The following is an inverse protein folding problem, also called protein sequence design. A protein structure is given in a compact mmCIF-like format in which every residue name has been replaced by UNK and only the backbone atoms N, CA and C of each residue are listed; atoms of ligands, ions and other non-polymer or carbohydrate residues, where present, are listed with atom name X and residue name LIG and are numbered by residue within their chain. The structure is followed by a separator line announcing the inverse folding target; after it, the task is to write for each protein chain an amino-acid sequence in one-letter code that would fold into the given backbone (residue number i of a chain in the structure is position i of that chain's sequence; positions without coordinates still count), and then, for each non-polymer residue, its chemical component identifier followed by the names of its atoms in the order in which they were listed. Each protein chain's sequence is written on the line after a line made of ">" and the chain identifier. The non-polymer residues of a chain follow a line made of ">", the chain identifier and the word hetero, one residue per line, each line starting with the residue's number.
data_IF_448278953619
#
_entry.id   IF_448278953619
#
_cell.length_a   1.000
_cell.length_b   1.000
_cell.length_c   1.000
_cell.angle_alpha   90.00
_cell.angle_beta   90.00
_cell.angle_gamma   90.00
#
_symmetry.space_group_name_H-M   'P 1'
#
loop_
_entity.id
_entity.type
_entity.pdbx_description
1 polymer ?
#
# COMPACT_ATOMS: atom_id res chain seq x y z
N UNK A 1 -22.05 13.38 27.19
CA UNK A 1 -21.98 11.87 27.53
C UNK A 1 -22.58 11.38 26.76
N UNK A 2 -24.03 11.63 26.11
CA UNK A 2 -24.81 10.73 25.28
C UNK A 2 -24.42 10.87 24.05
N UNK A 3 -23.94 11.83 23.37
CA UNK A 3 -22.98 11.79 21.85
C UNK A 3 -21.83 11.04 22.01
N UNK A 4 -20.81 10.97 23.31
CA UNK A 4 -20.09 10.29 22.87
C UNK A 4 -19.91 8.98 23.13
N UNK A 5 -21.40 7.95 23.87
CA UNK A 5 -21.51 6.97 23.73
C UNK A 5 -22.49 6.62 22.47
N UNK A 6 -23.01 7.17 22.04
CA UNK A 6 -23.25 7.37 20.27
C UNK A 6 -22.38 7.21 19.35
N UNK A 7 -21.07 7.63 19.80
CA UNK A 7 -20.02 7.69 18.51
C UNK A 7 -19.76 6.51 18.76
N UNK A 8 -18.92 5.77 20.13
CA UNK A 8 -18.26 4.77 20.82
C UNK A 8 -19.15 3.77 20.00
N UNK A 9 -20.42 3.25 20.11
CA UNK A 9 -21.14 2.39 19.51
C UNK A 9 -21.13 2.31 17.99
N UNK A 10 -21.16 3.59 17.38
CA UNK A 10 -20.78 3.45 15.45
C UNK A 10 -19.70 2.63 15.48
N UNK A 11 -18.41 3.12 16.41
CA UNK A 11 -17.32 2.44 16.23
C UNK A 11 -17.33 1.60 16.30
N UNK A 12 -17.75 0.76 17.23
CA UNK A 12 -18.04 -0.74 17.91
C UNK A 12 -18.85 -1.85 16.58
N UNK A 13 -20.22 -0.76 15.79
CA UNK A 13 -20.54 -1.35 15.36
C UNK A 13 -19.96 -1.80 13.53
N UNK A 14 -19.26 -0.45 12.95
CA UNK A 14 -18.28 -0.48 12.16
C UNK A 14 -17.54 -1.73 12.14
N UNK A 15 -16.50 -1.69 13.46
CA UNK A 15 -15.75 -2.60 13.49
C UNK A 15 -16.17 -4.52 13.35
N UNK A 16 -17.06 -4.42 14.42
CA UNK A 16 -18.20 -6.14 13.63
C UNK A 16 -18.65 -6.33 12.82
N UNK A 17 -19.12 -5.12 12.10
CA UNK A 17 -19.58 -5.23 10.29
C UNK A 17 -18.48 -5.66 9.44
N UNK A 18 -17.33 -4.85 9.72
CA UNK A 18 -16.02 -5.22 9.30
C UNK A 18 -15.63 -7.07 9.62
N UNK A 19 -15.63 -7.06 10.57
CA UNK A 19 -15.13 -8.24 11.05
C UNK A 19 -16.01 -9.49 10.27
N UNK A 20 -17.33 -9.54 10.66
CA UNK A 20 -18.37 -10.39 10.17
C UNK A 20 -17.56 -10.40 8.43
N UNK A 21 -17.71 -9.39 7.71
CA UNK A 21 -17.87 -9.43 6.68
C UNK A 21 -16.17 -10.16 5.97
N UNK A 22 -15.40 -10.03 6.87
CA UNK A 22 -13.95 -10.91 6.93
C UNK A 22 -14.24 -12.27 6.87
N UNK A 23 -15.33 -12.47 8.33
CA UNK A 23 -15.40 -14.32 8.59
C UNK A 23 -16.17 -14.69 7.61
N UNK A 24 -17.24 -14.42 7.40
CA UNK A 24 -18.69 -14.68 6.29
C UNK A 24 -17.81 -14.75 4.56
N UNK A 25 -17.08 -13.73 3.96
CA UNK A 25 -17.23 -13.35 2.84
C UNK A 25 -15.40 -13.71 1.98
N UNK A 26 -14.35 -13.67 3.28
CA UNK A 26 -13.29 -13.27 3.23
C UNK A 26 -12.36 -14.87 3.24
N UNK A 27 -12.56 -15.12 4.28
CA UNK A 27 -12.01 -16.02 4.99
C UNK A 27 -12.54 -17.78 4.60
N UNK A 28 -14.02 -17.89 4.41
CA UNK A 28 -14.59 -18.84 3.85
C UNK A 28 -14.82 -18.59 3.09
N UNK A 29 -14.66 -19.93 1.57
CA UNK A 29 -14.54 -19.36 0.20
C UNK A 29 -15.87 -20.51 -0.08
N UNK A 30 -17.03 -20.45 0.93
CA UNK A 30 -18.25 -20.47 0.83
C UNK A 30 -19.19 -20.00 0.87
N UNK A 31 -20.26 -20.58 0.01
CA UNK A 31 -21.79 -20.47 -0.28
C UNK A 31 -21.98 -18.80 -0.16
N UNK A 32 -21.65 -17.87 0.10
CA UNK A 32 -22.48 -16.45 0.07
C UNK A 32 -21.39 -15.41 -0.75
N UNK A 33 -20.73 -15.93 -1.72
CA UNK A 33 -20.36 -15.04 -2.91
C UNK A 33 -20.98 -14.19 -3.90
N UNK A 34 -21.78 -15.08 -4.22
CA UNK A 34 -22.96 -13.81 -4.81
C UNK A 34 -23.49 -12.57 -3.76
N UNK A 35 -23.46 -12.24 -2.89
CA UNK A 35 -24.02 -11.21 -2.10
C UNK A 35 -22.45 -10.36 -1.93
N UNK A 36 -21.44 -10.97 -2.00
CA UNK A 36 -19.71 -10.00 -1.44
C UNK A 36 -20.33 -8.65 -2.01
N UNK A 37 -20.13 -8.37 -3.34
CA UNK A 37 -19.84 -7.22 -3.85
C UNK A 37 -21.10 -6.20 -3.31
N UNK A 38 -22.30 -6.17 -3.11
CA UNK A 38 -23.56 -5.72 -2.41
C UNK A 38 -23.20 -5.35 -0.99
N UNK A 39 -22.92 -6.38 -0.67
CA UNK A 39 -21.97 -6.08 0.88
C UNK A 39 -20.98 -5.29 1.08
N UNK A 40 -19.83 -5.44 -0.16
CA UNK A 40 -18.84 -4.80 -0.15
C UNK A 40 -19.10 -3.27 -0.57
N UNK A 41 -19.91 -2.89 -0.74
CA UNK A 41 -20.36 -1.49 -1.53
C UNK A 41 -21.48 -0.41 -0.47
N UNK A 42 -21.42 -1.48 0.53
CA UNK A 42 -21.98 -1.20 1.76
C UNK A 42 -20.96 -0.32 2.85
N UNK A 43 -20.23 -1.32 3.04
CA UNK A 43 -19.55 -0.97 4.25
C UNK A 43 -18.36 -0.43 3.63
N UNK A 44 -17.52 -0.58 2.51
CA UNK A 44 -16.97 0.48 1.77
C UNK A 44 -17.05 0.70 0.42
N UNK A 45 -17.99 2.24 0.95
CA UNK A 45 -18.53 2.86 -0.07
C UNK A 45 -17.96 3.82 -1.11
N UNK A 46 -16.63 3.96 -0.46
CA UNK A 46 -15.13 4.92 -1.29
C UNK A 46 -14.44 4.23 -2.49
N UNK A 47 -15.04 2.97 -1.80
CA UNK A 47 -14.10 2.10 -3.24
C UNK A 47 -15.00 2.19 -4.29
N UNK A 48 -13.67 2.61 -5.47
CA UNK A 48 -13.95 3.04 -7.15
C UNK A 48 -14.14 1.19 -7.85
N UNK A 49 -13.53 0.68 -6.91
CA UNK A 49 -13.53 -0.63 -7.41
C UNK A 49 -12.57 -1.03 -8.88
N UNK A 50 -11.44 0.14 -8.85
CA UNK A 50 -10.18 0.18 -9.52
C UNK A 50 -9.66 0.03 -8.34
N UNK A 51 -8.46 -1.16 -9.40
CA UNK A 51 -6.96 -1.28 -8.90
C UNK A 51 -5.58 -0.35 -8.85
N UNK A 52 -5.01 -0.34 -8.11
CA UNK A 52 -3.54 0.76 -7.92
C UNK A 52 -2.95 0.33 -9.42
N UNK A 53 -1.99 1.55 -9.68
CA UNK A 53 -1.39 1.45 -10.23
C UNK A 53 0.71 1.40 -10.04
N UNK A 54 1.41 0.52 -10.74
CA UNK A 54 2.63 0.08 -9.92
C UNK A 54 3.21 0.96 -11.06
N UNK A 55 4.22 1.38 -10.62
CA UNK A 55 5.77 2.51 -11.11
C UNK A 55 7.03 1.41 -10.74
N UNK A 56 7.78 0.61 -11.06
CA UNK A 56 8.71 0.14 -10.71
C UNK A 56 9.43 1.05 -11.31
N UNK A 57 10.81 1.09 -10.44
CA UNK A 57 12.38 1.96 -10.45
C UNK A 57 12.84 2.12 -11.54
N UNK A 58 12.44 1.22 -12.96
CA UNK A 58 12.97 1.64 -14.18
C UNK A 58 12.48 2.00 -15.21
N UNK A 59 10.93 2.72 -14.62
CA UNK A 59 9.42 3.06 -15.32
C UNK A 59 8.64 2.01 -15.75
N UNK A 60 9.16 0.67 -15.53
CA UNK A 60 7.71 -0.34 -16.28
C UNK A 60 6.70 -0.20 -15.08
N UNK A 61 5.61 0.17 -16.10
CA UNK A 61 4.11 0.10 -15.55
C UNK A 61 3.42 -0.90 -15.06
N UNK A 62 3.11 -1.38 -14.28
CA UNK A 62 2.48 -2.56 -14.53
C UNK A 62 0.77 -2.47 -13.68
N UNK A 63 -0.36 -2.21 -14.56
CA UNK A 63 -1.65 -2.06 -13.80
C UNK A 63 -1.65 -3.37 -13.88
N UNK A 64 -2.91 -3.93 -12.35
CA UNK A 64 -2.66 -4.97 -11.71
C UNK A 64 -3.41 -5.83 -12.31
N UNK A 65 -3.95 -5.97 -13.45
CA UNK A 65 -4.54 -6.75 -14.35
C UNK A 65 -3.51 -7.86 -14.88
N UNK A 66 -2.15 -7.19 -14.96
CA UNK A 66 -0.79 -8.31 -15.22
C UNK A 66 -0.06 -8.63 -14.39
N UNK A 67 0.05 -7.86 -12.68
CA UNK A 67 0.47 -8.28 -11.52
C UNK A 67 -0.13 -9.50 -10.99
N UNK A 68 -1.78 -9.25 -10.79
CA UNK A 68 -1.94 -10.59 -10.85
C UNK A 68 -2.62 -11.47 -11.44
N UNK A 69 -1.98 -12.51 -11.60
CA UNK A 69 -2.19 -13.61 -12.70
C UNK A 69 -3.52 -13.88 -12.64
N UNK A 70 -4.51 -13.36 -12.98
CA UNK A 70 -5.91 -13.29 -13.23
C UNK A 70 -6.21 -14.75 -14.15
N UNK A 71 -6.61 -15.62 -12.75
CA UNK A 71 -7.07 -17.27 -13.15
C UNK A 71 -8.87 -16.10 -13.06
N UNK A 72 -8.86 -16.83 -14.22
CA UNK A 72 -9.93 -16.11 -14.90
C UNK A 72 -11.79 -16.98 -13.89
N UNK A 73 -12.06 -15.53 -12.87
CA UNK A 73 -13.64 -16.14 -12.27
C UNK A 73 -14.37 -15.40 -13.11
N UNK A 74 -15.55 -16.07 -13.20
CA UNK A 74 -16.74 -15.80 -13.89
C UNK A 74 -17.44 -14.77 -13.35
N UNK A 75 -18.08 -14.01 -14.34
CA UNK A 75 -18.65 -12.61 -14.50
C UNK A 75 -19.67 -12.34 -13.16
N UNK A 76 -20.34 -13.66 -12.85
CA UNK A 76 -21.42 -13.92 -11.56
C UNK A 76 -20.39 -13.00 -10.03
N UNK A 77 -19.20 -13.14 -9.68
CA UNK A 77 -18.75 -13.08 -8.31
C UNK A 77 -17.77 -11.77 -8.10
N UNK A 78 -18.56 -10.70 -8.06
CA UNK A 78 -17.78 -9.62 -8.16
C UNK A 78 -17.21 -8.98 -6.84
N UNK A 79 -16.68 -9.37 -6.24
CA UNK A 79 -16.19 -9.08 -5.01
C UNK A 79 -14.63 -8.66 -4.90
N UNK A 80 -14.64 -7.01 -5.32
CA UNK A 80 -13.24 -6.84 -5.72
C UNK A 80 -11.98 -7.14 -4.23
N UNK A 81 -12.61 -7.14 -3.01
CA UNK A 81 -11.87 -7.10 -2.14
C UNK A 81 -11.66 -8.70 -1.75
N UNK A 82 -12.38 -9.82 -2.62
CA UNK A 82 -12.21 -10.68 -2.06
C UNK A 82 -10.57 -10.99 -3.57
N UNK A 83 -10.99 -10.73 -4.79
CA UNK A 83 -10.16 -10.70 -5.38
C UNK A 83 -8.93 -10.29 -5.31
N UNK A 84 -8.52 -8.90 -4.61
CA UNK A 84 -7.84 -8.56 -4.12
C UNK A 84 -7.10 -8.93 -3.08
N UNK A 85 -7.45 -9.91 -1.97
CA UNK A 85 -6.49 -10.18 -1.05
C UNK A 85 -6.18 -11.74 -1.75
N UNK A 86 -6.96 -12.06 -2.57
CA UNK A 86 -6.41 -13.34 -2.95
C UNK A 86 -5.51 -13.40 -4.07
N UNK A 87 -4.73 -11.86 -4.27
CA UNK A 87 -4.16 -11.82 -5.15
C UNK A 87 -2.45 -11.38 -4.51
N UNK A 88 -2.78 -11.13 -3.09
CA UNK A 88 -1.54 -10.54 -1.83
C UNK A 88 -0.46 -11.98 -1.82
N UNK A 89 0.85 -11.41 -2.23
CA UNK A 89 2.38 -12.33 -2.09
C UNK A 89 3.02 -11.53 -1.68
N UNK A 90 3.49 -12.44 -0.52
CA UNK A 90 4.54 -11.85 -0.41
C UNK A 90 4.94 -11.17 0.81
N UNK A 91 6.35 -10.62 1.12
CA UNK A 91 6.52 -9.64 2.22
C UNK A 91 7.18 -8.56 1.76
N UNK A 92 7.07 -7.16 2.11
CA UNK A 92 7.41 -6.03 1.53
C UNK A 92 7.38 -4.83 2.50
N UNK A 93 7.91 -4.04 2.32
CA UNK A 93 8.31 -2.71 3.38
C UNK A 93 7.53 -1.60 2.67
N UNK A 94 6.26 -1.03 2.83
CA UNK A 94 5.47 -0.08 3.16
C UNK A 94 5.54 1.27 3.37
N UNK A 95 5.68 2.28 2.38
CA UNK A 95 5.56 3.78 2.93
C UNK A 95 4.53 4.83 2.45
N UNK A 96 4.04 5.21 3.36
CA UNK A 96 3.53 6.47 2.49
C UNK A 96 3.54 7.77 2.36
N UNK A 97 3.90 8.69 1.07
CA UNK A 97 4.32 9.59 0.60
C UNK A 97 3.86 10.45 -0.39
N UNK A 98 4.07 11.61 0.16
CA UNK A 98 3.57 12.48 -0.83
C UNK A 98 4.96 13.74 -1.14
N UNK A 99 4.76 14.75 -1.93
CA UNK A 99 5.70 15.86 -2.58
C UNK A 99 6.42 16.65 -1.32
N UNK A 100 6.12 16.35 -0.32
CA UNK A 100 6.47 16.72 0.90
C UNK A 100 7.58 16.23 1.92
N UNK A 101 7.80 14.96 1.54
CA UNK A 101 8.19 14.14 2.15
C UNK A 101 9.32 13.00 1.36
N UNK A 102 9.57 13.78 0.10
CA UNK A 102 10.42 13.28 -0.66
C UNK A 102 12.08 13.51 0.12
N UNK A 103 12.67 14.28 0.55
CA UNK A 103 14.01 13.77 1.76
C UNK A 103 13.71 12.49 2.71
N UNK A 104 12.62 13.11 3.48
CA UNK A 104 12.72 11.78 4.53
C UNK A 104 12.80 10.65 4.23
N UNK A 105 11.92 10.13 2.70
CA UNK A 105 12.02 9.14 2.12
C UNK A 105 13.31 8.50 1.36
N UNK A 106 14.16 9.35 0.93
CA UNK A 106 15.50 8.99 0.24
C UNK A 106 16.04 8.56 1.23
N UNK A 107 16.21 9.63 2.43
CA UNK A 107 16.68 9.09 3.58
C UNK A 107 16.78 8.17 4.29
N UNK A 108 15.15 7.54 4.88
CA UNK A 108 14.89 5.74 4.54
C UNK A 108 15.38 4.99 3.98
N UNK A 109 15.02 5.00 2.72
CA UNK A 109 15.69 4.03 1.97
C UNK A 109 17.39 3.86 1.86
N UNK A 110 18.35 4.85 2.15
CA UNK A 110 19.26 5.21 2.07
C UNK A 110 19.77 4.02 3.45
N UNK A 111 19.06 4.16 4.10
CA UNK A 111 19.34 3.42 5.57
C UNK A 111 19.01 1.68 5.52
N UNK A 112 17.92 1.54 5.07
CA UNK A 112 17.23 0.66 4.47
C UNK A 112 18.49 -0.20 3.49
N UNK A 113 18.85 0.70 2.62
CA UNK A 113 20.18 0.35 1.76
C UNK A 113 21.57 0.09 2.45
N UNK A 114 21.77 0.48 3.15
CA UNK A 114 22.82 0.39 4.40
C UNK A 114 22.60 -0.83 5.42
N UNK A 115 21.52 -0.94 5.59
CA UNK A 115 21.08 -2.17 6.41
C UNK A 115 20.96 -3.70 5.44
N UNK A 116 21.34 -3.61 4.18
CA UNK A 116 21.33 -4.59 2.96
C UNK A 116 19.78 -5.16 3.40
N UNK A 117 19.20 -4.58 3.20
CA UNK A 117 17.71 -5.11 2.82
C UNK A 117 17.53 -5.39 1.45
N UNK A 118 17.06 -6.68 1.52
CA UNK A 118 16.67 -7.08 0.36
C UNK A 118 14.72 -7.00 -0.05
N UNK A 119 13.96 -6.57 0.84
CA UNK A 119 12.74 -6.50 0.96
C UNK A 119 11.95 -5.36 -0.18
N UNK A 120 11.55 -6.06 -1.17
CA UNK A 120 10.40 -4.52 -2.28
C UNK A 120 9.99 -3.73 -0.93
N UNK A 121 9.80 -2.28 -2.07
CA UNK A 121 9.68 -1.16 -1.13
C UNK A 121 8.64 -0.67 -1.93
N UNK A 122 7.24 -0.73 -1.31
CA UNK A 122 6.33 0.19 -1.83
C UNK A 122 6.20 2.01 -1.50
N UNK A 123 6.20 2.56 -2.34
CA UNK A 123 5.44 4.07 -1.99
C UNK A 123 4.49 4.54 -2.38
N UNK A 124 3.82 4.89 -1.88
CA UNK A 124 2.21 4.65 -1.53
C UNK A 124 1.91 6.27 -1.85
N UNK A 125 0.63 7.02 -3.07
CA UNK A 125 1.18 7.69 -3.14
C UNK A 125 -0.54 8.00 -3.68
N UNK A 126 -1.33 9.36 -3.26
CA UNK A 126 -2.69 9.09 -4.11
C UNK A 126 -2.42 10.64 -5.12
N UNK A 127 -1.55 10.79 -5.82
CA UNK A 127 -1.85 11.54 -7.48
C UNK A 127 -0.55 13.07 -6.58
N UNK A 128 -0.10 13.00 -4.75
CA UNK A 128 0.63 14.33 -4.49
C UNK A 128 2.33 13.90 -4.15
N UNK A 129 2.58 12.70 -5.17
CA UNK A 129 4.12 12.56 -5.38
C UNK A 129 4.28 12.74 -6.93
N UNK A 130 4.88 13.80 -7.44
CA UNK A 130 4.94 14.17 -8.87
C UNK A 130 6.60 13.03 -8.99
N UNK A 131 6.30 13.36 -10.69
CA UNK A 131 7.31 12.67 -11.64
C UNK A 131 8.77 13.06 -11.32
N UNK A 132 8.97 14.80 -11.13
CA UNK A 132 10.16 15.11 -10.27
C UNK A 132 10.96 14.24 -9.05
N UNK A 133 9.61 14.33 -7.80
CA UNK A 133 9.87 13.40 -6.89
C UNK A 133 9.72 12.10 -6.75
N UNK A 134 9.69 10.98 -7.62
CA UNK A 134 9.85 9.88 -7.93
C UNK A 134 11.09 10.19 -8.76
N UNK A 135 11.41 10.34 -9.43
CA UNK A 135 13.08 10.79 -10.11
C UNK A 135 13.80 10.91 -9.07
N UNK A 136 13.67 12.05 -7.79
CA UNK A 136 15.22 12.66 -6.87
C UNK A 136 14.93 10.75 -5.57
N UNK A 137 14.15 10.56 -5.64
CA UNK A 137 14.06 8.84 -4.85
C UNK A 137 14.72 7.93 -4.98
N UNK A 138 14.74 8.05 -6.70
CA UNK A 138 15.74 6.59 -7.68
C UNK A 138 16.62 7.20 -7.61
N UNK A 139 16.89 8.55 -8.51
CA UNK A 139 18.38 8.92 -8.62
C UNK A 139 19.56 8.67 -7.25
N UNK A 140 18.91 8.58 -6.51
CA UNK A 140 19.68 8.52 -4.91
C UNK A 140 20.10 7.19 -4.76
N UNK A 141 19.40 6.20 -5.00
CA UNK A 141 19.73 4.76 -5.46
C UNK A 141 20.95 4.41 -6.11
N UNK A 142 21.06 4.95 -7.24
CA UNK A 142 21.55 4.46 -8.42
C UNK A 142 23.32 5.20 -8.82
N UNK A 143 23.00 6.89 -7.87
CA UNK A 143 24.39 7.65 -8.23
C UNK A 143 25.54 7.73 -7.22
N UNK A 144 25.67 8.06 -5.67
CA UNK A 144 26.16 8.28 -5.42
C UNK A 144 26.16 8.17 -3.64
N UNK A 145 26.34 6.76 -2.95
CA UNK A 145 26.65 6.13 -2.13
C UNK A 145 28.17 6.18 -2.16
N UNK A 146 29.16 7.78 -1.78
CA UNK A 146 29.91 7.44 -1.38
C UNK A 146 30.38 7.53 0.05
N UNK A 147 30.10 6.76 0.17
CA UNK A 147 30.25 6.06 1.90
C UNK A 147 31.94 6.10 1.97
N UNK A 148 32.44 7.14 2.39
CA UNK A 148 33.97 7.22 2.39
C UNK A 148 34.28 5.91 3.17
N UNK A 149 35.60 5.55 2.10
CA UNK A 149 36.59 4.26 2.33
C UNK A 149 36.63 3.80 3.55
N UNK A 150 35.41 3.56 4.28
CA UNK A 150 35.66 2.44 5.48
C UNK A 150 36.53 1.30 5.16
N UNK A 151 36.63 0.81 5.95
CA UNK A 151 37.88 -0.50 6.03
C UNK A 151 36.89 -1.82 5.98
N UNK A 152 35.57 -1.34 6.35
CA UNK A 152 34.09 -2.82 5.83
C UNK A 152 34.11 -2.38 4.17
N UNK A 153 33.66 -3.69 3.72
CA UNK A 153 33.23 -3.85 2.52
C UNK A 153 31.95 -4.00 2.64
N UNK A 154 31.34 -2.69 2.34
CA UNK A 154 29.60 -2.80 1.79
C UNK A 154 29.42 -2.56 0.73
N UNK A 155 28.95 -3.91 0.33
CA UNK A 155 28.11 -3.58 -0.88
C UNK A 155 26.67 -2.58 -0.36
N UNK A 156 26.04 -2.12 -1.46
CA UNK A 156 24.81 -1.39 -1.21
C UNK A 156 24.45 -1.79 -2.22
N UNK A 157 23.62 -2.66 -2.01
CA UNK A 157 22.25 -3.26 -2.94
C UNK A 157 21.58 -1.73 -3.54
N UNK A 158 21.10 -2.28 -4.95
CA UNK A 158 19.86 -1.65 -5.15
C UNK A 158 18.57 -1.99 -4.69
N UNK A 159 18.33 -0.97 -4.38
CA UNK A 159 16.89 -1.46 -3.83
C UNK A 159 15.72 -1.58 -4.73
N UNK A 160 14.79 -2.55 -4.52
CA UNK A 160 13.59 -2.39 -5.31
C UNK A 160 12.30 -1.95 -5.06
N UNK A 161 12.09 -0.75 -5.32
CA UNK A 161 11.34 0.30 -5.16
C UNK A 161 10.31 0.42 -6.20
N UNK A 162 8.97 0.71 -5.73
CA UNK A 162 7.75 0.63 -6.76
C UNK A 162 7.04 1.99 -6.01
N UNK A 163 6.38 2.78 -7.35
CA UNK A 163 5.80 3.61 -6.48
C UNK A 163 4.64 3.24 -6.79
N UNK A 164 2.94 3.78 -6.05
CA UNK A 164 1.65 2.71 -5.89
C UNK A 164 0.63 3.88 -5.97
N UNK A 165 0.25 4.12 -7.10
CA UNK A 165 -0.29 5.72 -7.18
C UNK A 165 -2.31 4.89 -6.93
N UNK A 166 -2.82 5.24 -5.92
CA UNK A 166 -4.01 4.93 -5.76
C UNK A 166 -5.63 5.97 -6.12
N UNK A 167 -4.93 7.06 -6.41
CA UNK A 167 -5.78 8.08 -7.01
C UNK A 167 -7.27 7.40 -7.28
N UNK A 168 -6.96 6.22 -8.36
CA UNK A 168 -8.08 5.54 -8.91
C UNK A 168 -8.84 4.80 -8.55
N UNK A 169 -8.09 4.32 -6.88
CA UNK A 169 -9.24 3.56 -6.00
C UNK A 169 -10.16 4.13 -5.42
N UNK A 170 -10.04 5.01 -5.31
CA UNK A 170 -11.20 6.07 -4.19
C UNK A 170 -11.78 7.08 -4.93
N UNK A 171 -13.23 7.02 -4.40
CA UNK A 171 -14.14 7.96 -5.05
C UNK A 171 -13.59 9.31 -4.41
N UNK A 172 -13.62 10.43 -5.53
CA UNK A 172 -13.06 11.64 -5.34
C UNK A 172 -13.47 12.40 -4.09
N UNK A 173 -15.04 12.09 -4.07
CA UNK A 173 -15.80 12.83 -2.78
C UNK A 173 -15.54 12.26 -1.65
N UNK A 174 -14.70 11.31 -1.30
CA UNK A 174 -14.56 10.90 -0.13
C UNK A 174 -12.58 10.97 0.18
N UNK A 175 -11.67 11.65 -0.91
CA UNK A 175 -10.66 11.70 -0.56
C UNK A 175 -10.20 13.14 0.07
N UNK A 176 -11.22 13.85 0.67
CA UNK A 176 -10.98 14.95 1.72
C UNK A 176 -10.77 14.18 2.90
N UNK A 177 -11.15 12.98 3.49
CA UNK A 177 -10.94 11.78 5.13
C UNK A 177 -9.68 11.44 4.73
N UNK A 178 -9.06 11.19 3.36
CA UNK A 178 -7.36 10.71 3.27
C UNK A 178 -6.88 11.70 3.59
N UNK A 179 -6.57 12.42 4.25
CA UNK A 179 -5.63 13.86 4.37
C UNK A 179 -4.55 13.07 5.46
N UNK A 180 -3.09 13.56 5.10
CA UNK A 180 -2.34 13.59 6.73
C UNK A 180 -1.90 12.36 6.62
N UNK A 181 -2.38 11.99 8.05
CA UNK A 181 -1.73 10.22 8.86
C UNK A 181 -2.80 9.73 7.98
N UNK A 182 -4.06 9.96 7.41
CA UNK A 182 -4.92 9.20 6.84
C UNK A 182 -4.69 8.10 5.75
N UNK A 183 -3.31 8.79 5.02
CA UNK A 183 -2.59 7.88 3.78
C UNK A 183 -2.08 7.05 4.00
N UNK A 184 -1.71 6.46 5.68
CA UNK A 184 -0.92 5.16 6.18
C UNK A 184 -1.77 4.31 5.97
N UNK A 185 -3.18 4.48 5.66
CA UNK A 185 -4.38 3.05 5.26
C UNK A 185 -4.21 2.62 3.63
N UNK A 186 -3.32 3.31 3.18
CA UNK A 186 -3.67 3.18 1.54
C UNK A 186 -2.96 1.87 1.61
N UNK A 187 -2.05 1.67 1.95
CA UNK A 187 -0.97 0.36 1.75
C UNK A 187 -1.57 -1.02 2.65
N UNK A 188 -2.57 -0.65 3.33
CA UNK A 188 -3.00 -1.87 3.82
C UNK A 188 -4.14 -2.53 2.92
N UNK A 189 -4.95 -1.35 1.88
CA UNK A 189 -6.15 -1.35 1.23
C UNK A 189 -5.86 -1.96 -0.57
N UNK A 190 -4.55 -1.14 -0.28
CA UNK A 190 -4.35 -1.23 -1.72
C UNK A 190 -2.43 -1.53 -2.07
N UNK A 191 -1.94 -2.14 -0.93
CA UNK A 191 -0.80 -2.92 -1.15
C UNK A 191 -0.56 -5.10 -1.80
N UNK A 192 0.30 -5.00 -2.96
CA UNK A 192 0.57 -6.49 -3.03
C UNK A 192 1.03 -7.69 -2.13
N UNK A 193 1.25 -7.06 -0.99
CA UNK A 193 2.47 -7.98 0.21
C UNK A 193 1.50 -8.74 0.69
N UNK A 194 1.18 -9.91 0.67
CA UNK A 194 0.20 -10.52 2.12
C UNK A 194 0.87 -10.01 3.71
N UNK A 195 2.42 -10.02 3.77
CA UNK A 195 3.10 -9.42 5.07
C UNK A 195 4.02 -8.16 4.60
N UNK A 196 3.21 -7.18 5.65
CA UNK A 196 3.54 -6.00 5.28
C UNK A 196 4.34 -5.34 6.37
N UNK A 197 4.99 -4.95 6.28
CA UNK A 197 5.90 -3.96 7.02
C UNK A 197 5.96 -1.85 6.93
N UNK A 198 4.95 -1.51 7.82
CA UNK A 198 4.85 -0.67 7.27
C UNK A 198 5.66 0.54 8.14
N UNK A 199 5.92 1.39 7.75
CA UNK A 199 7.55 2.48 8.20
C UNK A 199 7.10 4.05 7.71
N UNK A 200 7.10 5.05 8.34
CA UNK A 200 6.81 6.26 8.31
C UNK A 200 8.52 7.16 7.55
N UNK A 201 8.12 7.75 7.03
CA UNK A 201 9.51 8.24 6.43
C UNK A 201 10.60 8.87 6.77
N UNK A 202 9.93 9.24 7.95
CA UNK A 202 11.04 9.69 9.22
C UNK A 202 11.59 8.77 10.09
N UNK A 203 11.45 7.53 10.04
CA UNK A 203 11.60 6.59 10.72
C UNK A 203 13.12 6.10 10.33
N UNK A 204 14.16 5.75 10.92
CA UNK A 204 15.33 5.31 11.14
C UNK A 204 15.60 3.53 11.65
N UNK A 205 15.62 2.92 10.68
CA UNK A 205 15.81 1.61 11.30
C UNK A 205 17.02 1.22 11.52
N UNK A 206 17.60 0.42 12.80
CA UNK A 206 19.19 0.22 13.25
C UNK A 206 19.13 -1.28 12.90
N UNK A 207 18.19 -1.97 12.66
CA UNK A 207 18.25 -3.52 12.66
C UNK A 207 17.75 -3.68 11.08
N UNK A 208 18.08 -4.84 10.13
CA UNK A 208 17.66 -5.20 9.57
C UNK A 208 16.17 -5.69 9.04
N UNK A 209 15.53 -5.82 8.69
CA UNK A 209 13.99 -5.78 8.39
C UNK A 209 13.47 -7.52 8.00
#
# INVERSE_FOLDING_TARGET
>A
MKAFQATEQSFVDAATNLRVFGSCYLESNKALNNTCGGIQARLMPFFTGNYPVFTRWDGAVVSDEEAHQRKEFGINDRCFTLNYLQGLNGRGIVVSAGDGQVEDTVNLIRVLRGLDNKLPIQVFHKGDLGDDSMAQILNQDIKKALVGQSEYKFTFPQQNVWFVDVRGCIKEEYMKFFNRFSNKFFPYMFGSFDETILMDTDAVPLVKP
#
